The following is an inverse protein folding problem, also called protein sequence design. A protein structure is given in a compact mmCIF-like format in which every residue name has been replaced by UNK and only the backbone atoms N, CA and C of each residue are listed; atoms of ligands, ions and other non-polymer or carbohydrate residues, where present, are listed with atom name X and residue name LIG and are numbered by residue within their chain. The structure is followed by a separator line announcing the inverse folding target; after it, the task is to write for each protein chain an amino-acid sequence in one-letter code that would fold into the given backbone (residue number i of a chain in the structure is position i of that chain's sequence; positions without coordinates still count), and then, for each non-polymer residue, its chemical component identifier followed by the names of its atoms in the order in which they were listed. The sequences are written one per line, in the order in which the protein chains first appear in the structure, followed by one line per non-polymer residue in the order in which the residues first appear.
data_IF_389496962594
#
_entry.id   IF_389496962594
#
_cell.length_a   1.000
_cell.length_b   1.000
_cell.length_c   1.000
_cell.angle_alpha   90.00
_cell.angle_beta   90.00
_cell.angle_gamma   90.00
#
_symmetry.space_group_name_H-M   'P 1'
#
loop_
_entity.id
_entity.type
_entity.pdbx_description
1 polymer ?
#
# COMPACT_ATOMS: atom_id res chain seq x y z
N UNK A 1 9.92 30.52 11.30
CA UNK A 1 10.90 29.32 10.73
C UNK A 1 11.89 28.73 11.48
N UNK A 2 11.12 27.48 12.14
CA UNK A 2 12.27 26.94 13.01
C UNK A 2 13.01 26.01 12.09
N UNK A 3 14.30 25.96 12.10
CA UNK A 3 15.37 25.05 12.23
C UNK A 3 15.42 24.02 13.10
N UNK A 4 14.70 22.26 12.65
CA UNK A 4 15.11 21.54 13.42
C UNK A 4 16.43 21.15 13.62
N UNK A 5 17.12 21.26 15.05
CA UNK A 5 18.24 21.13 15.06
C UNK A 5 18.43 18.88 14.95
N UNK A 6 18.87 18.62 14.77
CA UNK A 6 19.06 17.40 14.70
C UNK A 6 20.10 16.89 15.62
N UNK A 7 19.30 16.30 17.02
CA UNK A 7 20.07 15.86 18.10
C UNK A 7 20.77 14.77 18.54
N UNK A 8 21.63 14.73 16.97
CA UNK A 8 23.00 14.05 17.42
C UNK A 8 24.23 14.25 17.12
N UNK A 9 24.49 15.00 17.95
CA UNK A 9 25.76 15.86 17.75
C UNK A 9 26.43 15.70 19.20
N UNK A 10 27.64 15.07 19.43
CA UNK A 10 28.37 14.78 20.37
C UNK A 10 28.94 16.39 20.81
N UNK A 11 28.46 17.29 21.46
CA UNK A 11 28.62 18.64 21.91
C UNK A 11 29.75 18.41 21.96
N UNK A 12 30.94 19.15 21.86
CA UNK A 12 32.44 19.41 21.84
C UNK A 12 32.61 21.19 22.00
N UNK A 13 32.87 21.37 23.43
CA UNK A 13 33.59 22.33 23.75
C UNK A 13 34.57 23.03 22.65
N UNK A 14 35.19 22.40 22.25
CA UNK A 14 36.16 22.74 21.44
C UNK A 14 36.43 21.61 20.08
N UNK A 15 37.23 22.00 19.20
CA UNK A 15 36.79 21.06 17.80
C UNK A 15 38.02 19.78 18.62
N UNK A 16 37.53 18.56 17.53
CA UNK A 16 37.68 17.44 17.94
C UNK A 16 39.13 17.29 16.71
N UNK A 17 40.48 17.55 17.42
CA UNK A 17 41.59 16.90 16.39
C UNK A 17 42.47 15.32 16.70
N UNK A 18 42.33 14.86 15.75
CA UNK A 18 42.52 13.45 15.58
C UNK A 18 44.25 13.44 15.32
N UNK A 19 45.35 13.22 16.27
CA UNK A 19 46.76 13.95 15.76
C UNK A 19 47.36 12.85 15.37
N UNK A 20 47.04 11.32 14.90
CA UNK A 20 47.89 10.23 14.60
C UNK A 20 49.06 11.26 12.93
N UNK A 21 49.77 9.98 13.37
CA UNK A 21 50.99 10.56 12.39
C UNK A 21 50.39 10.44 10.99
N UNK A 22 49.94 9.19 10.64
CA UNK A 22 49.38 8.74 9.46
C UNK A 22 48.13 9.45 9.62
N UNK A 23 47.77 9.54 8.45
CA UNK A 23 46.07 10.21 8.01
C UNK A 23 45.26 8.88 8.03
N UNK A 24 45.73 7.94 7.69
CA UNK A 24 44.67 6.74 7.57
C UNK A 24 44.33 6.39 9.50
N UNK A 25 45.13 6.71 10.52
CA UNK A 25 44.60 6.34 11.58
C UNK A 25 44.34 7.68 11.92
N UNK A 26 43.79 8.58 11.55
CA UNK A 26 42.96 9.37 12.10
C UNK A 26 41.57 9.28 12.02
N UNK A 27 40.76 8.09 12.97
CA UNK A 27 39.35 7.93 12.58
C UNK A 27 39.08 7.44 14.42
N UNK A 28 37.33 7.11 14.37
CA UNK A 28 37.06 6.32 15.38
C UNK A 28 37.14 5.31 15.32
N UNK A 29 37.71 4.45 16.15
CA UNK A 29 37.52 3.26 15.57
C UNK A 29 36.74 2.38 16.96
N UNK A 30 36.00 0.89 16.90
CA UNK A 30 35.56 0.14 17.64
C UNK A 30 33.89 1.02 18.05
N UNK A 31 33.27 1.98 17.58
CA UNK A 31 31.90 2.26 18.14
C UNK A 31 31.59 1.03 17.80
N UNK A 32 29.96 0.61 18.99
CA UNK A 32 29.71 -0.12 19.21
C UNK A 32 27.96 0.45 18.04
N UNK A 33 27.03 -0.85 18.55
CA UNK A 33 25.58 -0.70 17.51
C UNK A 33 24.85 0.54 18.75
N UNK A 34 24.33 1.48 18.02
CA UNK A 34 23.32 2.26 18.71
C UNK A 34 22.86 1.45 19.67
N UNK A 35 22.59 1.60 21.35
CA UNK A 35 21.47 1.43 22.25
C UNK A 35 20.35 2.00 22.60
N UNK A 36 20.78 3.05 22.20
CA UNK A 36 19.67 4.05 22.99
C UNK A 36 19.18 5.20 21.59
N UNK A 37 18.17 6.06 21.76
CA UNK A 37 18.12 6.76 20.79
C UNK A 37 18.64 7.91 20.50
N UNK A 38 19.75 8.29 21.24
CA UNK A 38 20.60 9.45 21.53
C UNK A 38 21.83 8.74 21.26
N UNK A 39 22.19 7.94 20.69
CA UNK A 39 23.53 7.12 20.89
C UNK A 39 24.22 7.95 18.97
N UNK A 40 25.13 7.80 19.05
CA UNK A 40 26.30 7.50 18.02
C UNK A 40 25.91 6.59 16.87
N UNK A 41 25.84 6.74 15.79
CA UNK A 41 25.41 6.20 14.57
C UNK A 41 26.90 5.53 13.70
N UNK A 42 27.53 4.35 13.25
CA UNK A 42 28.16 4.02 12.75
C UNK A 42 28.26 4.24 11.63
N UNK A 43 29.24 4.55 10.06
CA UNK A 43 28.53 4.04 9.31
C UNK A 43 28.11 3.47 8.27
N UNK A 44 28.38 2.08 9.23
CA UNK A 44 27.65 0.63 8.84
C UNK A 44 26.16 0.50 8.74
N UNK A 45 26.20 1.44 10.31
CA UNK A 45 24.45 1.39 10.53
C UNK A 45 23.52 2.48 9.70
N UNK A 46 24.44 3.60 9.05
CA UNK A 46 24.26 4.51 8.31
C UNK A 46 23.47 3.47 6.63
N UNK A 47 24.92 3.05 6.55
CA UNK A 47 24.50 2.31 5.47
C UNK A 47 23.46 1.36 4.55
N UNK A 48 23.50 0.74 6.06
CA UNK A 48 22.14 -0.13 5.99
C UNK A 48 21.09 0.37 6.38
N UNK A 49 20.60 1.42 6.94
CA UNK A 49 19.75 2.46 7.21
C UNK A 49 19.43 1.29 8.33
N UNK A 50 20.44 0.64 9.71
CA UNK A 50 19.98 -0.53 10.31
C UNK A 50 19.10 0.33 11.32
N UNK A 51 19.01 0.93 11.88
CA UNK A 51 17.86 1.61 12.68
C UNK A 51 16.20 2.36 12.44
N UNK A 52 16.39 2.12 10.85
CA UNK A 52 14.95 2.16 10.51
C UNK A 52 13.93 0.78 10.56
N UNK A 53 14.75 -0.33 10.67
CA UNK A 53 14.23 -1.61 10.97
C UNK A 53 13.81 -1.85 11.87
N UNK A 54 12.62 -2.34 11.70
CA UNK A 54 11.88 -2.71 12.70
C UNK A 54 11.59 -4.43 12.91
N UNK A 55 10.87 -4.98 13.84
CA UNK A 55 10.79 -6.43 14.15
C UNK A 55 9.10 -6.54 14.23
N UNK A 56 8.74 -7.28 13.56
CA UNK A 56 7.29 -7.46 14.12
C UNK A 56 7.07 -8.47 15.61
N UNK A 57 6.64 -7.71 16.70
CA UNK A 57 6.78 -8.47 17.93
C UNK A 57 5.57 -9.10 18.19
N UNK A 58 4.37 -8.84 17.66
CA UNK A 58 2.93 -9.67 17.50
C UNK A 58 1.91 -8.70 17.34
N UNK A 59 0.39 -8.96 17.57
CA UNK A 59 -0.42 -8.50 17.36
C UNK A 59 -1.47 -8.80 16.32
N UNK A 60 -3.09 -8.90 16.31
CA UNK A 60 -3.58 -9.33 15.21
C UNK A 60 -4.38 -7.97 14.84
N UNK A 61 -4.48 -7.36 15.55
CA UNK A 61 -5.89 -5.80 15.15
C UNK A 61 -4.78 -5.03 15.06
N UNK A 62 -4.08 -4.86 15.92
CA UNK A 62 -2.99 -3.97 15.79
C UNK A 62 -1.42 -4.32 15.74
N UNK A 63 -0.27 -4.21 14.64
CA UNK A 63 0.58 -4.16 14.72
C UNK A 63 1.28 -4.24 15.55
N UNK A 64 2.41 -5.17 16.58
CA UNK A 64 3.33 -4.10 16.96
C UNK A 64 4.80 -4.38 16.41
N UNK A 65 5.58 -3.36 16.57
CA UNK A 65 6.64 -2.99 15.88
C UNK A 65 7.94 -2.71 16.91
N UNK A 66 8.94 -3.01 17.20
CA UNK A 66 9.83 -3.23 18.33
C UNK A 66 10.96 -2.78 17.27
N UNK A 67 11.63 -1.46 17.72
CA UNK A 67 13.13 -0.82 16.96
C UNK A 67 14.09 -1.17 17.80
N UNK A 68 15.18 -0.86 17.17
CA UNK A 68 16.77 -1.01 17.98
C UNK A 68 17.46 0.10 17.42
N UNK A 69 17.27 0.81 18.04
CA UNK A 69 17.27 1.36 19.54
C UNK A 69 15.65 1.82 19.00
N UNK A 70 14.72 1.50 20.55
CA UNK A 70 14.08 1.56 20.15
C UNK A 70 13.24 3.23 20.36
N UNK A 71 12.08 4.02 19.40
CA UNK A 71 11.96 5.06 19.63
C UNK A 71 11.61 5.67 20.87
N UNK A 72 11.82 6.80 21.10
CA UNK A 72 11.33 7.80 21.99
C UNK A 72 9.60 8.73 22.19
N UNK A 73 9.42 8.66 20.70
CA UNK A 73 8.51 9.67 20.06
C UNK A 73 8.27 9.20 18.74
N UNK A 74 6.54 9.18 18.53
CA UNK A 74 6.88 9.58 16.80
C UNK A 74 6.80 11.10 16.50
N UNK A 75 7.45 11.23 15.22
CA UNK A 75 8.32 12.35 15.13
C UNK A 75 7.97 12.59 13.58
N UNK A 76 7.72 13.72 12.69
CA UNK A 76 7.29 13.71 11.17
C UNK A 76 8.55 13.43 10.87
N UNK A 77 8.31 12.77 9.89
CA UNK A 77 9.82 12.20 9.07
C UNK A 77 10.31 11.14 9.24
N UNK A 78 9.56 10.14 10.49
CA UNK A 78 10.05 8.79 11.12
C UNK A 78 10.10 7.94 9.99
N UNK A 79 11.24 7.51 9.55
CA UNK A 79 11.02 6.54 8.38
C UNK A 79 11.54 5.11 8.76
N UNK A 80 10.26 3.91 8.68
CA UNK A 80 10.11 2.66 9.30
C UNK A 80 10.02 1.57 8.43
N UNK A 81 10.76 0.57 8.42
CA UNK A 81 10.75 -0.48 7.46
C UNK A 81 10.52 -1.62 8.53
N UNK A 82 9.44 -2.61 7.96
CA UNK A 82 9.49 -3.76 8.65
C UNK A 82 8.81 -4.59 7.82
N UNK A 83 8.99 -6.40 7.71
CA UNK A 83 8.48 -6.79 6.90
C UNK A 83 6.99 -7.66 7.69
N UNK A 84 5.57 -7.62 7.35
CA UNK A 84 4.99 -8.32 7.72
C UNK A 84 4.49 -10.16 8.09
N UNK A 85 4.27 -10.11 9.16
CA UNK A 85 4.04 -11.71 9.12
C UNK A 85 2.46 -12.38 8.81
N UNK A 86 1.86 -11.27 8.59
CA UNK A 86 0.38 -11.34 7.81
C UNK A 86 0.09 -10.13 7.39
N UNK A 87 -1.11 -10.77 5.93
CA UNK A 87 -1.51 -10.06 5.06
C UNK A 87 -2.73 -8.96 6.11
N UNK A 88 -2.06 -8.00 5.14
CA UNK A 88 -3.35 -6.90 5.77
C UNK A 88 -4.36 -5.57 4.52
N UNK A 89 -5.30 -5.15 4.86
CA UNK A 89 -5.63 -4.52 4.00
C UNK A 89 -7.00 -3.27 4.82
N UNK A 90 -7.36 -2.60 4.36
CA UNK A 90 -8.12 -1.38 4.80
C UNK A 90 -7.69 -0.67 6.02
N UNK A 91 -8.35 -1.03 7.04
CA UNK A 91 -8.03 0.27 8.22
C UNK A 91 -6.83 -0.36 9.18
N UNK A 92 -5.37 -0.36 8.64
CA UNK A 92 -4.63 -1.05 9.27
C UNK A 92 -3.56 0.01 10.27
N UNK A 93 -3.53 -0.76 11.02
CA UNK A 93 -2.57 -0.29 12.19
C UNK A 93 -1.75 -0.75 12.62
N UNK A 94 -0.08 0.19 13.41
CA UNK A 94 0.67 -0.42 13.94
C UNK A 94 0.69 0.73 15.50
N UNK A 95 1.65 0.01 16.32
CA UNK A 95 2.10 0.91 17.29
C UNK A 95 3.45 0.24 17.50
N UNK A 96 4.41 1.24 17.51
CA UNK A 96 5.68 1.13 17.34
C UNK A 96 6.27 1.80 18.75
N UNK A 97 7.19 0.67 19.19
CA UNK A 97 8.07 0.90 20.54
C UNK A 97 6.61 0.99 21.77
N UNK A 98 4.95 0.71 21.84
CA UNK A 98 4.51 1.09 22.70
C UNK A 98 4.56 2.49 22.96
N UNK A 99 4.40 3.10 21.59
CA UNK A 99 4.32 4.60 21.67
C UNK A 99 2.76 5.48 21.60
N UNK A 100 2.18 3.64 20.84
CA UNK A 100 0.39 4.43 21.19
C UNK A 100 0.00 3.54 19.36
N UNK A 101 -1.00 3.65 19.14
CA UNK A 101 -1.50 2.64 17.91
C UNK A 101 -1.82 4.20 17.10
N UNK A 102 -1.35 4.37 15.89
CA UNK A 102 -1.32 5.11 14.68
C UNK A 102 -1.85 4.01 13.51
N UNK A 103 -2.58 4.83 12.62
CA UNK A 103 -3.07 4.48 11.61
C UNK A 103 -2.13 4.39 10.65
N UNK A 104 -2.29 3.48 9.31
CA UNK A 104 -1.38 3.47 8.14
C UNK A 104 -2.42 3.57 7.03
N UNK A 105 -2.16 5.04 6.14
CA UNK A 105 -2.43 5.11 5.00
C UNK A 105 -1.46 4.83 3.45
N UNK A 106 -2.31 5.37 2.56
CA UNK A 106 -1.47 5.28 1.39
C UNK A 106 -1.34 6.99 1.06
N UNK A 107 -0.37 7.09 0.27
CA UNK A 107 0.24 8.83 -0.01
C UNK A 107 -0.71 9.16 -0.33
N UNK A 108 -1.45 8.78 -0.87
CA UNK A 108 -3.21 9.83 -1.15
C UNK A 108 -4.17 9.63 -0.09
N UNK A 109 -4.07 9.71 1.25
CA UNK A 109 -4.86 9.57 2.55
C UNK A 109 -5.42 8.41 2.76
N UNK A 110 -5.61 7.77 1.72
CA UNK A 110 -6.91 6.15 1.65
C UNK A 110 -6.37 5.49 2.36
N UNK A 111 -7.34 4.30 3.26
CA UNK A 111 -6.85 3.33 3.61
C UNK A 111 -5.90 2.26 3.29
N UNK A 112 -5.00 1.85 3.47
CA UNK A 112 -3.96 0.62 2.70
C UNK A 112 -5.10 -0.46 1.79
N UNK A 113 -4.57 -0.51 1.14
CA UNK A 113 -5.16 -1.72 -0.05
C UNK A 113 -4.79 -2.93 0.28
N UNK A 114 -5.38 -4.18 -0.92
CA UNK A 114 -4.55 -5.65 -0.64
C UNK A 114 -3.08 -5.20 -1.57
N UNK A 115 -2.04 -6.32 -1.25
CA UNK A 115 -1.02 -5.75 -1.64
C UNK A 115 -0.10 -5.30 -1.09
N UNK A 116 -0.66 -4.09 -0.57
CA UNK A 116 0.39 -2.98 -0.15
C UNK A 116 1.03 -3.46 1.30
N UNK A 117 0.22 -4.04 2.09
CA UNK A 117 1.12 -5.17 2.96
C UNK A 117 1.11 -6.36 3.17
N UNK A 118 1.43 -6.77 2.11
CA UNK A 118 1.70 -8.20 1.83
C UNK A 118 2.50 -9.26 3.02
N UNK A 119 2.73 -10.49 3.07
CA UNK A 119 3.65 -11.05 4.44
C UNK A 119 4.47 -11.65 3.11
N UNK A 120 5.94 -11.10 4.27
CA UNK A 120 7.10 -11.64 3.47
C UNK A 120 8.06 -10.22 2.82
N UNK A 121 6.95 -9.44 2.59
CA UNK A 121 7.18 -8.04 1.91
C UNK A 121 7.60 -7.47 2.68
N UNK A 122 8.82 -6.35 2.35
CA UNK A 122 9.33 -5.25 3.54
C UNK A 122 7.71 -4.28 2.86
N UNK A 123 7.62 -3.25 4.17
CA UNK A 123 6.67 -2.59 3.97
C UNK A 123 7.54 -1.10 4.70
N UNK A 124 7.81 0.16 3.79
CA UNK A 124 8.80 1.14 3.97
C UNK A 124 7.34 2.57 4.26
N UNK A 125 7.15 2.99 5.06
CA UNK A 125 6.08 3.99 6.04
C UNK A 125 7.26 5.25 6.63
N UNK A 126 6.19 6.47 6.50
CA UNK A 126 6.90 7.60 7.03
C UNK A 126 5.91 8.27 7.64
N UNK A 127 6.06 8.48 9.53
CA UNK A 127 5.20 9.12 10.24
C UNK A 127 5.24 10.50 9.73
N UNK A 128 3.69 11.19 9.40
CA UNK A 128 3.30 12.26 9.57
C UNK A 128 2.17 12.59 10.08
N UNK A 129 2.56 13.91 10.54
CA UNK A 129 1.07 14.42 12.14
C UNK A 129 0.88 13.40 12.25
N UNK A 130 -0.08 12.46 12.42
CA UNK A 130 -0.66 11.65 13.74
C UNK A 130 -1.23 10.03 12.80
N UNK A 131 -0.19 9.86 11.87
CA UNK A 131 -0.15 8.63 11.32
C UNK A 131 0.96 8.05 9.95
N UNK A 132 0.89 6.87 10.12
CA UNK A 132 2.03 6.41 8.91
C UNK A 132 1.50 6.49 7.32
N UNK A 133 2.31 6.79 6.17
CA UNK A 133 1.83 6.75 5.11
C UNK A 133 3.08 5.85 4.49
N UNK A 134 2.30 4.83 3.49
CA UNK A 134 3.06 3.54 3.06
C UNK A 134 3.78 4.41 1.73
N UNK A 135 5.54 4.53 1.90
CA UNK A 135 6.22 5.39 1.01
C UNK A 135 6.69 4.85 -0.17
N UNK A 136 6.23 3.25 -0.17
CA UNK A 136 6.15 2.68 -2.07
C UNK A 136 5.75 1.48 -1.97
N UNK A 137 4.87 0.92 -2.93
CA UNK A 137 5.18 -0.60 -3.46
C UNK A 137 4.60 -0.66 -4.99
N UNK A 138 5.28 -0.72 -6.27
CA UNK A 138 4.82 -0.90 -7.49
C UNK A 138 4.15 -2.31 -6.57
N UNK A 139 3.13 -2.74 -7.22
CA UNK A 139 2.03 -4.09 -6.98
C UNK A 139 2.40 -5.14 -8.26
N UNK A 140 3.35 -5.49 -7.94
CA UNK A 140 3.75 -6.59 -9.03
C UNK A 140 2.71 -7.63 -9.44
N UNK A 141 2.08 -7.93 -8.10
CA UNK A 141 1.36 -9.05 -8.25
C UNK A 141 -0.33 -8.92 -8.07
N UNK A 142 -0.99 -9.77 -8.44
CA UNK A 142 -2.61 -9.13 -8.38
C UNK A 142 -2.68 -9.58 -7.04
N UNK A 143 -3.89 -8.64 -6.08
CA UNK A 143 -4.15 -8.95 -5.22
C UNK A 143 -5.21 -10.01 -5.31
N UNK A 144 -5.45 -10.62 -3.77
CA UNK A 144 -6.17 -12.05 -3.24
C UNK A 144 -7.24 -11.81 -4.39
N UNK A 145 -7.41 -12.75 -4.67
CA UNK A 145 -9.13 -12.99 -5.83
C UNK A 145 -8.68 -12.32 -7.15
N UNK A 146 -7.61 -11.73 -7.31
CA UNK A 146 -7.78 -11.02 -8.82
C UNK A 146 -6.63 -12.07 -9.59
N UNK A 147 -6.93 -12.55 -10.73
CA UNK A 147 -6.54 -12.92 -11.71
C UNK A 147 -5.34 -11.87 -12.66
N UNK A 148 -4.26 -12.02 -12.78
CA UNK A 148 -3.58 -11.73 -14.00
C UNK A 148 -3.89 -12.17 -15.34
N UNK A 149 -3.69 -10.50 -15.66
CA UNK A 149 -4.43 -10.88 -17.20
C UNK A 149 -3.71 -10.58 -18.37
N UNK A 150 -2.64 -9.43 -17.78
CA UNK A 150 -0.98 -8.73 -18.80
C UNK A 150 -0.26 -8.52 -17.76
N UNK A 151 0.69 -7.69 -18.28
CA UNK A 151 1.61 -6.65 -17.25
C UNK A 151 0.89 -5.53 -16.66
N UNK A 152 -0.42 -5.57 -17.01
CA UNK A 152 -0.19 -3.80 -16.59
C UNK A 152 -1.67 -3.87 -15.69
N UNK A 153 -2.39 -5.46 -15.78
CA UNK A 153 -3.98 -5.19 -14.84
C UNK A 153 -4.13 -6.99 -14.26
N UNK A 154 -4.64 -6.58 -13.20
CA UNK A 154 -5.52 -8.08 -13.22
C UNK A 154 -6.90 -7.99 -12.79
N UNK A 155 -7.82 -8.74 -13.11
CA UNK A 155 -9.18 -8.17 -12.97
C UNK A 155 -9.75 -9.62 -11.69
N UNK A 156 -11.00 -9.06 -10.71
CA UNK A 156 -11.22 -9.90 -9.96
C UNK A 156 -11.69 -10.90 -10.58
N UNK A 157 -11.80 -12.22 -10.21
CA UNK A 157 -11.85 -13.65 -10.20
C UNK A 157 -13.43 -13.74 -10.50
N UNK A 158 -14.25 -13.54 -9.36
CA UNK A 158 -15.46 -13.64 -9.03
C UNK A 158 -16.37 -12.18 -9.21
N UNK A 159 -17.33 -12.52 -9.93
CA UNK A 159 -18.21 -11.33 -9.81
C UNK A 159 -18.66 -11.25 -8.61
N UNK A 160 -19.35 -9.76 -7.65
CA UNK A 160 -19.30 -9.75 -6.50
C UNK A 160 -21.01 -9.67 -6.07
N UNK A 161 -21.51 -8.39 -6.20
CA UNK A 161 -22.61 -7.81 -5.94
C UNK A 161 -23.86 -6.78 -7.07
N UNK A 162 -24.55 -6.95 -7.32
CA UNK A 162 -25.82 -6.59 -8.30
C UNK A 162 -26.43 -5.21 -7.40
N UNK A 163 -25.16 -3.97 -8.12
CA UNK A 163 -25.87 -2.59 -7.53
C UNK A 163 -26.09 -1.68 -8.39
N UNK A 164 -26.34 -0.57 -7.96
CA UNK A 164 -26.15 0.68 -8.69
C UNK A 164 -24.45 1.39 -9.80
N UNK A 165 -24.51 1.56 -10.25
CA UNK A 165 -22.96 1.85 -10.99
C UNK A 165 -22.18 2.95 -9.88
N UNK A 166 -22.97 3.74 -9.36
CA UNK A 166 -22.39 4.60 -8.66
C UNK A 166 -21.36 3.92 -7.29
N UNK A 167 -22.82 2.77 -6.65
CA UNK A 167 -22.24 2.06 -5.66
C UNK A 167 -20.94 1.20 -5.85
N UNK A 168 -21.21 0.71 -7.31
CA UNK A 168 -20.50 -0.34 -8.29
C UNK A 168 -18.85 0.46 -8.14
N UNK A 169 -18.70 1.25 -8.49
CA UNK A 169 -17.03 2.62 -8.40
C UNK A 169 -16.94 2.71 -7.31
N UNK A 170 -17.70 3.06 -6.54
CA UNK A 170 -17.13 3.25 -5.03
C UNK A 170 -16.47 1.85 -4.42
N UNK A 171 -17.66 0.57 -4.57
CA UNK A 171 -16.95 -0.40 -4.28
C UNK A 171 -15.61 -0.88 -4.70
N UNK A 172 -14.87 -0.82 -6.28
CA UNK A 172 -13.46 -0.89 -6.73
C UNK A 172 -12.79 0.14 -6.19
N UNK A 173 -13.04 1.26 -5.63
CA UNK A 173 -12.22 2.13 -5.20
C UNK A 173 -11.59 1.73 -3.87
N UNK A 174 -13.17 1.72 -3.09
CA UNK A 174 -12.37 1.22 -1.67
C UNK A 174 -11.62 0.09 -1.76
N UNK A 175 -10.87 -0.51 -2.41
CA UNK A 175 -9.93 -1.80 -2.77
C UNK A 175 -8.85 -1.56 -3.47
N UNK A 176 -8.55 -0.06 -4.11
CA UNK A 176 -7.72 -0.14 -4.48
C UNK A 176 -7.66 -0.43 -6.26
N UNK A 177 -8.82 -0.12 -6.74
CA UNK A 177 -9.19 -0.76 -8.09
C UNK A 177 -10.19 0.15 -8.62
N UNK A 178 -10.62 -0.07 -9.56
CA UNK A 178 -11.73 0.36 -10.69
C UNK A 178 -12.68 -0.16 -11.55
N UNK A 179 -13.56 -0.12 -11.87
CA UNK A 179 -14.21 -0.75 -12.61
C UNK A 179 -13.23 -0.88 -14.09
N UNK A 180 -13.59 -2.58 -14.67
CA UNK A 180 -12.79 -2.64 -15.55
C UNK A 180 -13.33 -1.67 -16.85
N UNK A 181 -12.54 -1.82 -17.75
CA UNK A 181 -12.83 -1.68 -19.32
C UNK A 181 -13.43 -2.47 -19.63
N UNK A 182 -14.40 -2.25 -20.79
CA UNK A 182 -14.48 -2.88 -22.36
C UNK A 182 -13.79 -4.03 -22.34
N UNK A 183 -12.46 -3.51 -22.99
CA UNK A 183 -11.50 -4.20 -23.39
C UNK A 183 -10.32 -5.07 -22.68
N UNK A 184 -10.68 -4.68 -21.33
CA UNK A 184 -9.90 -5.29 -20.05
C UNK A 184 -10.97 -6.55 -19.95
N UNK A 185 -12.30 -6.45 -19.87
CA UNK A 185 -13.02 -7.30 -19.99
C UNK A 185 -12.86 -8.18 -20.95
N UNK A 186 -12.91 -7.96 -22.15
CA UNK A 186 -13.29 -8.64 -23.21
C UNK A 186 -11.69 -9.50 -23.30
N UNK A 187 -10.81 -8.87 -23.24
CA UNK A 187 -9.64 -9.27 -23.23
C UNK A 187 -9.84 -10.65 -22.20
N UNK A 188 -9.99 -10.58 -20.84
CA UNK A 188 -9.65 -11.46 -19.56
C UNK A 188 -11.00 -12.61 -20.21
N UNK A 189 -12.14 -12.32 -20.58
CA UNK A 189 -13.53 -13.08 -20.67
C UNK A 189 -12.74 -14.13 -22.33
N UNK A 190 -12.49 -13.51 -22.94
CA UNK A 190 -11.77 -14.18 -23.79
C UNK A 190 -10.68 -15.11 -24.11
N UNK A 191 -9.71 -14.74 -23.18
CA UNK A 191 -8.12 -15.03 -23.32
C UNK A 191 -8.54 -16.31 -21.53
N UNK A 192 -8.74 -15.89 -20.74
CA UNK A 192 -8.76 -16.26 -19.27
C UNK A 192 -10.26 -16.76 -18.87
N UNK A 193 -11.19 -17.00 -19.89
CA UNK A 193 -12.23 -16.79 -19.17
C UNK A 193 -12.96 -18.64 -18.16
N UNK A 194 -11.65 -19.13 -18.73
CA UNK A 194 -12.07 -20.55 -17.49
C UNK A 194 -11.61 -20.17 -16.24
N UNK A 195 -10.79 -19.24 -16.44
CA UNK A 195 -10.17 -18.92 -14.21
C UNK A 195 -11.39 -17.75 -13.54
N UNK A 196 -12.61 -17.21 -14.63
CA UNK A 196 -13.52 -16.37 -13.97
C UNK A 196 -14.71 -17.09 -13.30
N UNK A 197 -14.97 -16.45 -12.67
CA UNK A 197 -16.76 -17.19 -12.52
C UNK A 197 -17.87 -16.00 -12.59
N UNK A 198 -19.00 -16.52 -12.72
CA UNK A 198 -19.76 -15.23 -13.04
C UNK A 198 -20.43 -14.70 -14.32
N UNK A 199 -19.34 -15.01 -15.35
CA UNK A 199 -18.82 -14.02 -16.12
C UNK A 199 -20.46 -13.93 -17.33
N UNK A 200 -21.24 -15.01 -17.41
CA UNK A 200 -22.54 -14.91 -17.50
C UNK A 200 -24.29 -14.72 -17.03
N UNK A 201 -23.53 -14.46 -16.03
CA UNK A 201 -24.75 -14.79 -14.64
C UNK A 201 -25.79 -13.78 -14.90
N UNK A 202 -25.05 -12.38 -15.29
CA UNK A 202 -25.64 -11.40 -15.36
C UNK A 202 -24.91 -10.02 -16.16
N UNK A 203 -24.97 -8.64 -16.25
CA UNK A 203 -24.57 -8.12 -16.70
C UNK A 203 -23.89 -7.10 -15.73
N UNK A 204 -22.64 -7.25 -16.45
CA UNK A 204 -21.52 -6.56 -14.91
C UNK A 204 -21.17 -4.95 -15.72
N UNK A 205 -21.26 -3.98 -14.80
CA UNK A 205 -20.65 -2.81 -15.11
C UNK A 205 -19.38 -2.84 -15.64
N UNK A 206 -19.25 -1.66 -16.45
CA UNK A 206 -17.39 -0.96 -17.42
C UNK A 206 -17.37 0.14 -16.82
N UNK A 207 -16.12 0.47 -16.79
CA UNK A 207 -15.62 1.75 -16.76
C UNK A 207 -15.93 2.83 -17.99
N UNK A 208 -16.49 2.38 -19.06
CA UNK A 208 -16.28 2.92 -20.16
C UNK A 208 -17.59 4.05 -19.77
N UNK A 209 -17.62 5.11 -21.07
CA UNK A 209 -18.69 5.63 -21.39
C UNK A 209 -19.61 5.80 -22.33
N UNK A 210 -20.72 5.55 -21.72
CA UNK A 210 -22.12 5.50 -23.15
C UNK A 210 -22.37 6.78 -23.37
N UNK A 211 -22.99 6.26 -25.10
CA UNK A 211 -22.82 7.56 -25.62
C UNK A 211 -24.40 8.24 -26.05
N UNK A 212 -25.15 7.73 -24.65
CA UNK A 212 -26.58 8.30 -23.95
C UNK A 212 -26.30 8.83 -23.19
N UNK A 213 -27.44 10.09 -23.13
CA UNK A 213 -27.76 10.69 -22.18
C UNK A 213 -28.32 9.75 -20.84
N UNK A 214 -27.59 10.33 -19.57
CA UNK A 214 -27.78 9.59 -17.88
C UNK A 214 -27.98 7.76 -18.38
N UNK A 215 -27.38 7.60 -19.27
CA UNK A 215 -26.90 5.92 -19.42
C UNK A 215 -25.07 5.38 -19.16
N UNK A 216 -24.76 4.81 -18.84
CA UNK A 216 -24.12 3.57 -18.44
C UNK A 216 -23.79 2.27 -19.07
N UNK A 217 -22.33 2.09 -19.54
CA UNK A 217 -22.53 0.54 -20.09
C UNK A 217 -22.61 -0.76 -19.20
N UNK A 218 -22.93 -1.80 -19.48
CA UNK A 218 -22.44 -3.25 -19.33
C UNK A 218 -22.47 -3.69 -19.82
N UNK A 219 -21.76 -4.89 -19.81
CA UNK A 219 -20.82 -5.89 -20.75
C UNK A 219 -21.33 -7.57 -20.15
N UNK A 220 -20.88 -8.44 -20.59
CA UNK A 220 -21.31 -9.97 -20.76
C UNK A 220 -22.77 -10.34 -21.15
N UNK A 221 -23.24 -11.12 -19.82
CA UNK A 221 -24.77 -12.18 -20.32
C UNK A 221 -25.18 -13.21 -20.76
N UNK A 222 -24.35 -13.07 -21.89
CA UNK A 222 -24.35 -14.20 -23.21
C UNK A 222 -23.08 -15.11 -23.76
N UNK A 223 -22.34 -13.70 -24.04
CA UNK A 223 -20.82 -13.88 -24.31
C UNK A 223 -19.91 -12.63 -23.90
N UNK A 224 -18.50 -13.01 -24.08
CA UNK A 224 -17.69 -11.97 -24.05
C UNK A 224 -17.57 -10.85 -24.64
N UNK A 225 -18.39 -10.61 -26.20
CA UNK A 225 -18.70 -8.93 -26.25
C UNK A 225 -20.20 -8.68 -26.14
N UNK A 226 -21.25 -9.34 -25.48
CA UNK A 226 -22.40 -9.06 -25.21
C UNK A 226 -22.21 -7.49 -24.32
N UNK A 227 -23.01 -6.28 -25.05
CA UNK A 227 -22.94 -5.24 -24.39
C UNK A 227 -24.12 -4.52 -24.32
N UNK A 228 -24.79 -3.54 -23.53
CA UNK A 228 -25.61 -2.51 -23.50
C UNK A 228 -25.48 -1.60 -22.86
N UNK A 229 -26.12 -0.32 -23.21
CA UNK A 229 -26.17 0.96 -22.59
C UNK A 229 -27.18 0.61 -21.20
N UNK A 230 -27.50 1.16 -20.52
CA UNK A 230 -28.82 1.05 -19.53
C UNK A 230 -28.84 2.71 -18.81
N UNK A 231 -29.94 2.73 -18.38
CA UNK A 231 -30.60 4.30 -17.33
C UNK A 231 -29.31 3.81 -16.16
N UNK A 232 -28.06 4.83 -15.84
CA UNK A 232 -27.73 5.10 -14.93
C UNK A 232 -28.35 5.60 -13.36
N UNK A 233 -29.60 5.73 -13.47
CA UNK A 233 -30.42 5.92 -12.12
C UNK A 233 -30.31 4.92 -11.31
N UNK A 234 -30.07 5.85 -9.87
CA UNK A 234 -30.24 4.40 -8.70
C UNK A 234 -31.47 3.48 -8.32
N UNK A 235 -31.59 2.94 -9.34
CA UNK A 235 -32.74 2.26 -9.35
C UNK A 235 -32.57 0.45 -9.32
N UNK A 236 -33.11 -0.35 -8.60
CA UNK A 236 -32.86 -1.64 -8.59
C UNK A 236 -33.28 -2.56 -10.29
N UNK A 237 -33.79 -1.75 -10.92
CA UNK A 237 -33.82 -2.65 -12.00
C UNK A 237 -32.95 -2.30 -12.99
N UNK A 238 -31.91 -1.04 -12.97
CA UNK A 238 -30.59 -0.69 -13.47
C UNK A 238 -29.58 -1.56 -12.79
N UNK A 239 -29.57 -2.10 -11.76
CA UNK A 239 -28.49 -3.45 -11.11
C UNK A 239 -27.69 -3.88 -12.23
N UNK A 240 -26.31 -3.92 -11.90
CA UNK A 240 -25.75 -5.09 -12.29
C UNK A 240 -24.51 -5.46 -11.55
N UNK A 241 -24.15 -6.85 -12.35
CA UNK A 241 -22.90 -6.89 -11.06
C UNK A 241 -21.73 -6.42 -11.30
N UNK A 242 -20.60 -6.63 -10.12
CA UNK A 242 -19.43 -5.91 -9.90
C UNK A 242 -17.98 -6.62 -10.16
N UNK A 243 -17.36 -6.16 -10.88
CA UNK A 243 -16.25 -7.01 -10.90
C UNK A 243 -15.03 -5.58 -11.52
N UNK A 244 -13.91 -5.91 -10.16
CA UNK A 244 -13.04 -4.62 -10.34
C UNK A 244 -11.68 -5.27 -11.13
N UNK A 245 -10.69 -4.30 -11.89
CA UNK A 245 -10.12 -4.25 -12.15
C UNK A 245 -9.01 -3.74 -11.72
N UNK A 246 -7.95 -4.25 -11.47
CA UNK A 246 -6.46 -3.48 -10.35
C UNK A 246 -5.52 -2.95 -11.72
N UNK A 247 -4.83 -2.54 -11.53
CA UNK A 247 -4.13 -1.87 -12.75
C UNK A 247 -2.61 -2.09 -11.76
N UNK A 248 -1.45 -2.94 -11.99
CA UNK A 248 -0.21 -3.25 -11.69
C UNK A 248 0.06 -2.05 -12.36
N UNK A 249 1.73 -1.49 -11.39
CA UNK A 249 2.23 -0.41 -11.37
C UNK A 249 3.55 -0.68 -10.37
#
# INVERSE_FOLDING_TARGET
MSCLCAAAQVHLDKPLNLTAAQDSLRRIEGLASPLDATSLITLDNAQQAASNWYTVTGGTTVTQLAGSPPALAYTNGMLIRWIPLAAKSGNVKVNVDGLGTRAVYRTDGLPATEGQVAVAKAVEMIYVDTAFFIMGRSITDCPSGFVRISDEFCIQQNDTLSVSIFTAISHCYARGARLCTWDEYTMACTAYGAQLSGLFDDWEWVDDTSDHTHTADQVARYSCNGNRAVNAVEATASFGVVRCCYRIR
#
